data_IF_330998507188
#
_entry.id   IF_330998507188
#
_cell.length_a   1.000
_cell.length_b   1.000
_cell.length_c   1.000
_cell.angle_alpha   90.00
_cell.angle_beta   90.00
_cell.angle_gamma   90.00
#
_symmetry.space_group_name_H-M   'P 1'
#
loop_
_entity.id
_entity.type
_entity.pdbx_description
1 polymer ?
#
# COMPACT_ATOMS: atom_id res chain seq x y z
N UNK A 1 2.49 31.48 -13.63
CA UNK A 1 1.68 30.05 -12.86
C UNK A 1 2.46 28.81 -12.17
N UNK A 2 2.72 28.91 -11.70
CA UNK A 2 3.23 27.56 -10.25
C UNK A 2 2.00 26.56 -10.38
N UNK A 3 1.82 25.74 -11.26
CA UNK A 3 0.95 24.66 -10.33
C UNK A 3 1.55 23.91 -9.29
N UNK A 4 1.30 24.21 -8.26
CA UNK A 4 1.66 23.27 -7.73
C UNK A 4 0.23 22.01 -7.39
N UNK A 5 0.92 21.41 -8.05
CA UNK A 5 0.28 19.68 -8.06
C UNK A 5 0.58 19.25 -6.21
N UNK A 6 -0.57 19.05 -5.99
CA UNK A 6 -0.95 18.73 -4.76
C UNK A 6 -0.89 17.32 -5.34
N UNK A 7 0.26 16.73 -4.51
CA UNK A 7 0.58 15.51 -4.67
C UNK A 7 -0.89 14.20 -3.51
N UNK A 8 -0.89 13.56 -4.61
CA UNK A 8 -2.39 12.98 -4.37
C UNK A 8 -2.31 12.00 -3.03
N UNK A 9 -2.75 11.67 -2.38
CA UNK A 9 -2.87 11.30 -0.52
C UNK A 9 -2.88 9.37 -1.60
N UNK A 10 -1.74 8.89 -1.20
CA UNK A 10 -1.80 7.55 -1.07
C UNK A 10 -1.85 6.84 0.03
N UNK A 11 -2.67 5.87 0.01
CA UNK A 11 -3.49 4.93 1.40
C UNK A 11 -2.89 3.17 1.41
N UNK A 12 -2.54 2.81 1.81
CA UNK A 12 -3.04 1.12 2.12
C UNK A 12 -4.71 0.93 1.54
N UNK A 13 -4.73 -0.22 0.84
CA UNK A 13 -5.95 -0.73 0.22
C UNK A 13 -5.86 -1.92 0.34
N UNK A 14 -6.78 -2.55 1.59
CA UNK A 14 -6.46 -4.24 1.76
C UNK A 14 -8.03 -4.09 2.45
N UNK A 15 -8.82 -5.53 2.33
CA UNK A 15 -9.54 -6.02 3.15
C UNK A 15 -9.55 -6.97 4.00
N UNK A 16 -9.98 -7.25 5.30
CA UNK A 16 -9.64 -8.43 6.00
C UNK A 16 -8.04 -9.27 5.96
N UNK A 17 -7.11 -8.26 6.50
CA UNK A 17 -5.91 -8.80 6.85
C UNK A 17 -5.89 -8.53 8.33
N UNK A 18 -4.60 -9.50 8.32
CA UNK A 18 -4.46 -9.66 9.88
C UNK A 18 -3.62 -8.26 10.20
N UNK A 19 -3.16 -8.16 9.57
CA UNK A 19 -2.11 -6.54 9.91
C UNK A 19 -2.23 -5.93 9.12
N UNK A 20 -2.60 -4.34 8.98
CA UNK A 20 -2.79 -3.61 8.06
C UNK A 20 -0.89 -3.37 7.19
N UNK A 21 0.48 -3.42 8.06
CA UNK A 21 1.44 -3.15 7.68
C UNK A 21 2.13 -4.65 6.69
N UNK A 22 1.13 -5.37 6.82
CA UNK A 22 1.19 -6.50 5.50
C UNK A 22 0.34 -6.04 4.06
N UNK A 23 -0.16 -5.37 4.25
CA UNK A 23 -1.01 -4.88 2.84
C UNK A 23 0.44 -4.29 1.94
N UNK A 24 -0.11 -5.12 0.54
CA UNK A 24 0.49 -4.89 -0.42
C UNK A 24 0.27 -4.02 -1.52
N UNK A 25 -1.48 -3.70 -1.15
CA UNK A 25 -2.05 -3.10 -2.01
C UNK A 25 -2.58 -1.97 -2.26
N UNK A 26 -2.24 -0.76 -2.55
CA UNK A 26 -2.21 0.94 -2.42
C UNK A 26 -3.43 1.68 -2.89
N UNK A 27 -3.98 2.45 -2.75
CA UNK A 27 -4.71 3.48 -3.46
C UNK A 27 -4.79 4.99 -3.43
N UNK A 28 -4.46 6.03 -4.62
CA UNK A 28 -5.05 6.92 -4.20
C UNK A 28 -6.04 7.45 -4.26
N UNK A 29 -6.07 8.80 -2.84
CA UNK A 29 -7.64 9.21 -2.15
C UNK A 29 -8.22 10.24 -3.14
N UNK A 30 -9.18 10.77 -3.33
CA UNK A 30 -9.71 11.74 -3.30
C UNK A 30 -9.58 13.30 -2.74
N UNK A 31 -8.86 14.35 -3.16
CA UNK A 31 -9.53 15.78 -2.31
C UNK A 31 -10.32 15.31 -0.90
N UNK A 32 -11.60 14.59 -1.27
CA UNK A 32 -12.00 14.40 0.12
C UNK A 32 -12.28 13.71 0.98
N UNK A 33 -11.28 12.60 0.67
CA UNK A 33 -10.90 11.52 1.19
C UNK A 33 -9.81 11.84 2.01
N UNK A 34 -9.33 10.46 3.21
CA UNK A 34 -8.47 10.29 4.13
C UNK A 34 -7.99 8.88 4.32
N UNK A 35 -7.22 8.63 4.46
CA UNK A 35 -6.58 6.88 5.10
C UNK A 35 -7.90 6.66 6.08
N UNK A 36 -8.49 5.49 5.81
CA UNK A 36 -9.03 4.74 7.26
C UNK A 36 -8.47 3.24 7.25
N UNK A 37 -8.27 3.16 8.90
CA UNK A 37 -8.42 1.18 9.23
C UNK A 37 -9.48 1.61 10.29
N UNK A 38 -10.25 -0.04 9.66
CA UNK A 38 -10.89 -0.25 10.98
C UNK A 38 -10.65 -1.40 10.98
N UNK A 39 -10.82 -1.91 12.11
CA UNK A 39 -10.51 -3.36 12.94
C UNK A 39 -11.83 -3.91 13.56
N UNK A 40 -11.96 -5.28 13.14
CA UNK A 40 -13.13 -5.92 13.18
C UNK A 40 -12.08 -7.22 14.21
N UNK A 41 -13.04 -7.86 15.40
CA UNK A 41 -13.34 -9.31 15.69
C UNK A 41 -14.42 -9.88 14.77
N UNK A 42 -13.38 -10.94 14.05
CA UNK A 42 -14.34 -12.33 13.23
C UNK A 42 -15.20 -13.11 14.11
N UNK A 43 -16.06 -14.27 13.51
CA UNK A 43 -16.49 -15.30 14.43
C UNK A 43 -16.05 -15.91 15.21
N UNK A 44 -14.41 -16.51 14.87
CA UNK A 44 -13.48 -17.03 15.46
C UNK A 44 -12.72 -16.30 16.71
N UNK A 45 -13.11 -15.74 16.55
CA UNK A 45 -12.43 -13.87 17.56
C UNK A 45 -10.43 -13.71 17.05
N UNK A 46 -11.10 -13.80 15.81
CA UNK A 46 -10.02 -13.27 14.98
C UNK A 46 -9.56 -11.95 15.04
N UNK A 47 -8.50 -10.83 14.63
CA UNK A 47 -8.84 -9.61 14.51
C UNK A 47 -8.10 -9.46 13.08
N UNK A 48 -9.01 -8.57 12.32
CA UNK A 48 -9.24 -8.90 10.72
C UNK A 48 -9.40 -6.96 10.80
N UNK A 49 -8.18 -6.50 9.32
CA UNK A 49 -8.34 -5.02 9.58
C UNK A 49 -8.81 -4.84 7.73
N UNK A 50 -9.87 -3.48 7.66
CA UNK A 50 -10.01 -3.20 6.64
C UNK A 50 -8.85 -1.77 6.31
N UNK A 51 -8.23 -1.54 5.50
CA UNK A 51 -7.96 0.08 5.13
C UNK A 51 -8.11 0.32 3.42
N UNK A 52 -7.81 1.85 3.48
CA UNK A 52 -8.28 2.37 2.40
C UNK A 52 -8.61 3.48 2.63
N UNK A 53 -9.28 4.40 1.58
CA UNK A 53 -9.98 5.72 1.57
C UNK A 53 -11.47 5.81 2.44
N UNK A 54 -11.30 6.85 2.89
CA UNK A 54 -13.38 7.27 3.08
C UNK A 54 -13.17 8.49 3.22
N UNK A 55 -14.19 9.07 2.91
CA UNK A 55 -14.81 10.91 3.02
C UNK A 55 -14.03 11.03 4.71
N UNK A 56 -13.76 12.70 4.61
CA UNK A 56 -13.23 13.10 6.17
C UNK A 56 -14.31 13.31 6.36
N UNK A 57 -15.68 13.67 5.77
CA UNK A 57 -16.76 13.43 6.91
C UNK A 57 -17.22 12.37 7.73
N UNK A 58 -16.50 11.09 7.33
CA UNK A 58 -16.85 10.04 7.87
C UNK A 58 -15.68 9.74 8.74
N UNK A 59 -14.87 10.50 8.71
CA UNK A 59 -13.42 10.56 10.25
C UNK A 59 -13.66 11.59 10.93
N UNK A 60 -14.49 12.61 10.87
CA UNK A 60 -15.20 13.45 11.84
C UNK A 60 -16.16 13.07 12.95
N UNK A 61 -16.99 12.70 12.14
CA UNK A 61 -18.37 11.92 12.71
C UNK A 61 -18.13 10.69 13.29
N UNK A 62 -16.79 9.71 13.48
CA UNK A 62 -16.67 8.46 14.28
C UNK A 62 -16.65 9.11 15.80
N UNK A 63 -18.13 8.96 16.33
CA UNK A 63 -17.73 8.30 17.80
C UNK A 63 -17.13 7.67 17.88
N UNK A 64 -15.93 7.72 19.28
CA UNK A 64 -14.55 6.51 19.86
C UNK A 64 -16.09 5.52 20.56
N UNK A 65 -15.81 4.35 20.22
CA UNK A 65 -16.61 2.91 20.49
C UNK A 65 -17.71 2.92 19.51
N UNK A 66 -18.51 3.36 18.65
CA UNK A 66 -19.49 2.58 17.94
C UNK A 66 -19.33 1.03 17.39
N UNK A 67 -19.70 -0.15 18.10
CA UNK A 67 -19.86 -0.98 17.78
C UNK A 67 -21.00 -1.34 16.69
N UNK A 68 -20.50 -1.75 15.37
CA UNK A 68 -21.21 -1.79 14.33
C UNK A 68 -20.53 -3.51 13.87
N UNK A 69 -22.09 -3.95 14.45
CA UNK A 69 -21.84 -5.83 13.77
C UNK A 69 -22.20 -5.80 12.51
N UNK A 70 -21.21 -6.73 11.86
CA UNK A 70 -21.60 -6.74 10.24
C UNK A 70 -21.67 -8.32 9.90
N UNK A 71 -21.80 -8.68 8.64
CA UNK A 71 -21.70 -9.86 8.38
C UNK A 71 -20.16 -10.09 8.82
N UNK A 72 -19.10 -9.08 8.90
CA UNK A 72 -17.71 -9.69 8.56
C UNK A 72 -17.42 -9.86 10.48
N UNK A 73 -18.48 -9.38 11.04
CA UNK A 73 -17.83 -9.20 12.85
C UNK A 73 -18.06 -8.32 13.44
N UNK A 74 -17.48 -7.80 14.48
CA UNK A 74 -17.80 -6.78 15.16
C UNK A 74 -16.62 -5.93 15.10
N UNK A 75 -16.97 -4.39 14.38
CA UNK A 75 -15.95 -3.33 14.15
C UNK A 75 -15.63 -2.79 15.96
N UNK A 76 -14.57 -3.19 16.52
CA UNK A 76 -13.90 -2.90 17.48
C UNK A 76 -13.13 -1.72 17.60
N UNK A 77 -12.85 -0.80 16.83
CA UNK A 77 -11.92 0.06 17.00
C UNK A 77 -12.17 0.87 14.94
N UNK A 78 -11.69 2.07 14.89
CA UNK A 78 -11.67 3.06 13.67
C UNK A 78 -11.15 3.73 13.98
N UNK A 79 -10.29 4.12 13.34
CA UNK A 79 -9.38 5.67 12.41
C UNK A 79 -9.03 5.90 11.68
N UNK A 80 -8.66 7.27 11.25
CA UNK A 80 -8.51 8.09 10.36
C UNK A 80 -7.11 8.78 10.12
N UNK A 81 -6.30 8.89 9.28
CA UNK A 81 -5.32 9.87 9.32
C UNK A 81 -4.81 10.42 8.20
N UNK A 82 -4.13 11.05 7.91
CA UNK A 82 -3.53 12.05 6.83
C UNK A 82 -1.73 11.49 6.57
N UNK A 83 -1.60 11.60 5.49
CA UNK A 83 -0.20 11.08 4.98
C UNK A 83 -0.17 10.10 3.83
N UNK A 84 0.77 9.81 3.47
CA UNK A 84 1.19 8.99 2.78
C UNK A 84 1.01 7.34 3.47
N UNK A 85 0.32 6.27 3.17
CA UNK A 85 -0.17 5.02 3.76
C UNK A 85 0.09 4.95 5.67
N UNK A 86 -0.54 5.90 5.83
CA UNK A 86 -0.28 6.10 7.29
C UNK A 86 -1.12 5.34 8.28
N UNK A 87 -2.01 4.70 7.29
CA UNK A 87 -2.87 3.49 7.41
C UNK A 87 -2.50 2.25 7.90
N UNK A 88 -1.24 2.22 7.71
CA UNK A 88 -0.21 1.30 7.86
C UNK A 88 -0.01 0.92 9.51
N UNK A 89 -0.68 1.58 10.47
CA UNK A 89 -0.70 1.82 12.46
C UNK A 89 -2.03 2.15 12.32
N UNK A 90 -2.75 1.51 13.65
CA UNK A 90 -3.94 2.42 14.21
C UNK A 90 -4.26 1.23 15.19
N UNK A 91 -5.10 1.53 15.74
CA UNK A 91 -6.32 0.47 16.85
C UNK A 91 -5.05 -0.56 17.88
N UNK A 92 -4.13 -0.25 17.50
CA UNK A 92 -2.83 -0.84 18.39
C UNK A 92 -1.92 -1.50 17.93
N UNK A 93 -2.01 -1.41 16.42
CA UNK A 93 -1.64 -1.62 15.19
C UNK A 93 0.09 -1.32 14.94
N UNK A 94 1.20 -1.68 15.03
CA UNK A 94 2.62 -1.19 14.70
C UNK A 94 2.02 -0.65 13.10
N UNK A 95 3.46 0.15 12.95
CA UNK A 95 3.76 0.29 11.39
C UNK A 95 4.53 -0.21 10.58
N UNK A 96 4.64 0.13 9.34
CA UNK A 96 6.15 -0.51 8.87
C UNK A 96 7.24 -0.49 10.11
N UNK A 97 8.33 -1.47 9.91
CA UNK A 97 9.11 -1.31 11.15
C UNK A 97 10.37 -0.23 10.50
N UNK A 98 10.57 0.38 11.44
CA UNK A 98 11.61 1.34 11.29
C UNK A 98 12.94 1.03 10.55
N UNK A 99 13.23 -0.14 10.97
CA UNK A 99 14.47 -0.42 10.63
C UNK A 99 14.33 -1.33 9.10
N UNK A 100 14.38 -0.32 8.16
CA UNK A 100 13.70 -0.97 6.66
C UNK A 100 14.20 -0.39 5.78
N UNK A 101 14.61 -0.19 4.12
CA UNK A 101 14.53 0.52 3.23
C UNK A 101 13.21 1.56 2.65
N UNK A 102 13.39 1.81 1.73
CA UNK A 102 12.16 2.91 1.30
C UNK A 102 11.30 1.69 0.85
N UNK A 103 9.93 2.48 0.97
CA UNK A 103 8.66 1.39 0.17
C UNK A 103 8.75 1.87 -1.12
N UNK A 104 8.62 0.56 -2.13
CA UNK A 104 8.73 0.98 -3.63
C UNK A 104 7.45 0.27 -4.01
N UNK A 105 7.29 0.40 -5.63
CA UNK A 105 6.42 -0.10 -6.12
C UNK A 105 7.01 -1.22 -6.51
N UNK A 106 5.84 -2.24 -7.06
CA UNK A 106 5.90 -3.68 -7.05
C UNK A 106 5.18 -4.26 -8.68
N UNK A 107 4.98 -3.44 -8.75
CA UNK A 107 4.30 -4.02 -10.38
C UNK A 107 5.33 -5.11 -11.47
N UNK A 108 4.94 -6.09 -12.03
CA UNK A 108 6.17 -6.69 -12.89
C UNK A 108 5.73 -6.36 -14.14
N UNK A 109 4.39 -6.05 -14.40
CA UNK A 109 4.11 -5.60 -15.89
C UNK A 109 3.07 -4.43 -15.93
N UNK A 110 3.30 -3.05 -16.39
CA UNK A 110 3.14 -1.86 -16.20
C UNK A 110 3.20 -1.04 -17.06
N UNK A 111 1.84 -0.51 -17.72
CA UNK A 111 2.08 0.64 -19.40
C UNK A 111 2.69 2.13 -18.61
N UNK A 112 2.18 2.24 -17.28
CA UNK A 112 2.68 3.23 -16.63
C UNK A 112 2.95 3.20 -15.33
N UNK A 113 4.36 2.72 -15.00
CA UNK A 113 4.96 2.25 -13.78
C UNK A 113 4.18 3.70 -12.38
N UNK A 114 3.62 4.77 -12.44
CA UNK A 114 3.26 5.44 -11.56
C UNK A 114 1.78 5.23 -11.27
N UNK A 115 1.14 4.30 -12.44
CA UNK A 115 -0.02 3.69 -12.06
C UNK A 115 -0.08 2.23 -11.15
N UNK A 116 1.09 1.87 -10.84
CA UNK A 116 1.24 0.46 -10.10
C UNK A 116 0.56 0.75 -8.78
N UNK A 117 -0.35 -0.15 -8.56
CA UNK A 117 -1.38 -0.31 -7.14
C UNK A 117 -0.68 -1.42 -6.11
N UNK A 118 0.52 -1.69 -6.52
CA UNK A 118 0.84 -2.90 -5.63
C UNK A 118 2.09 -1.75 -4.70
N UNK A 119 2.93 -2.36 -4.01
CA UNK A 119 3.85 -2.15 -2.90
C UNK A 119 4.11 -2.99 -2.21
N UNK A 120 6.09 -2.65 -1.86
CA UNK A 120 6.77 -3.50 -0.95
C UNK A 120 7.39 -2.67 -0.07
N UNK A 121 7.94 -3.57 0.54
CA UNK A 121 8.62 -2.72 1.90
C UNK A 121 10.05 -3.51 1.31
N UNK A 122 10.95 -2.75 1.09
CA UNK A 122 12.64 -3.47 0.80
C UNK A 122 13.28 -3.42 2.06
N UNK A 123 14.38 -3.86 1.66
CA UNK A 123 15.86 -4.00 2.88
C UNK A 123 16.24 -2.78 2.94
N UNK A 124 17.18 -2.62 3.45
CA UNK A 124 17.86 -1.69 4.19
C UNK A 124 19.02 -0.88 3.00
N UNK A 125 19.17 -1.99 2.15
CA UNK A 125 20.33 -1.81 1.31
C UNK A 125 19.65 -1.60 -0.11
N UNK A 126 18.59 -1.42 0.04
CA UNK A 126 18.22 -1.71 -1.27
C UNK A 126 17.26 -0.08 -1.58
N UNK A 127 17.00 -0.11 -3.14
CA UNK A 127 16.38 1.05 -3.47
C UNK A 127 15.25 0.47 -4.48
N UNK A 128 14.25 1.97 -4.93
CA UNK A 128 13.23 1.68 -5.84
C UNK A 128 14.10 1.21 -7.26
N UNK A 129 13.28 0.77 -8.01
CA UNK A 129 14.18 0.74 -9.39
C UNK A 129 12.44 -0.01 -10.05
N UNK A 130 12.91 0.98 -11.37
CA UNK A 130 11.98 0.82 -12.60
C UNK A 130 12.96 0.24 -13.80
N UNK A 131 11.91 -0.38 -14.17
CA UNK A 131 12.91 -1.66 -15.39
C UNK A 131 12.13 -1.33 -16.47
N UNK A 132 12.37 -0.86 -17.76
CA UNK A 132 11.91 -1.04 -19.33
C UNK A 132 12.01 -2.47 -19.88
N UNK A 133 11.24 -2.86 -20.43
CA UNK A 133 11.18 -4.35 -20.40
C UNK A 133 10.72 -4.23 -22.05
N UNK A 134 10.53 -5.29 -22.98
CA UNK A 134 10.07 -4.94 -24.02
C UNK A 134 9.87 -6.82 -24.60
N UNK A 135 8.45 -6.83 -24.68
CA UNK A 135 8.02 -8.23 -24.96
C UNK A 135 7.01 -8.54 -26.65
N UNK A 136 7.50 -9.17 -27.45
CA UNK A 136 6.19 -9.37 -28.54
C UNK A 136 6.34 -7.84 -29.12
N UNK A 137 7.00 -6.96 -29.07
CA UNK A 137 6.98 -5.42 -29.37
C UNK A 137 6.01 -4.63 -28.31
N UNK A 138 5.58 -4.87 -27.58
CA UNK A 138 5.10 -4.07 -26.15
C UNK A 138 6.05 -3.88 -25.34
N UNK A 139 5.95 -2.85 -25.21
CA UNK A 139 6.90 -1.97 -24.03
C UNK A 139 6.11 -2.15 -22.65
N UNK A 140 6.73 -2.64 -21.87
CA UNK A 140 6.06 -2.28 -20.18
C UNK A 140 7.46 -2.21 -19.15
N UNK A 141 6.41 -1.85 -18.31
CA UNK A 141 7.50 -1.51 -16.96
C UNK A 141 7.23 -2.32 -15.53
N UNK A 142 8.38 -2.74 -15.18
CA UNK A 142 8.45 -3.70 -14.17
C UNK A 142 9.37 -2.78 -12.56
N UNK A 143 8.63 -2.91 -11.73
CA UNK A 143 9.18 -1.97 -10.14
C UNK A 143 9.00 -2.91 -9.54
N UNK A 144 10.32 -2.79 -9.05
CA UNK A 144 10.92 -3.53 -7.63
C UNK A 144 12.28 -3.09 -6.85
N UNK A 145 11.92 -3.52 -5.52
CA UNK A 145 13.39 -3.27 -4.68
C UNK A 145 14.80 -4.39 -5.73
N UNK A 146 15.50 -3.59 -5.68
CA UNK A 146 16.90 -4.05 -6.12
C UNK A 146 18.28 -3.70 -4.82
N UNK A 147 18.82 -4.69 -4.42
CA UNK A 147 20.08 -4.21 -3.75
C UNK A 147 20.51 -3.28 -4.68
N UNK A 148 21.65 -1.76 -3.63
CA UNK A 148 22.25 -1.22 -4.17
C UNK A 148 23.67 -1.61 -4.22
N UNK A 149 23.68 -2.62 -3.92
CA UNK A 149 25.23 -3.70 -4.44
C UNK A 149 25.14 -4.37 -5.73
N UNK A 150 23.89 -4.78 -6.35
CA UNK A 150 23.56 -5.13 -7.41
C UNK A 150 24.54 -4.70 -8.52
N UNK A 151 25.33 -4.75 -8.87
CA UNK A 151 26.54 -4.77 -9.94
C UNK A 151 25.29 -5.65 -11.12
N UNK A 152 25.06 -4.89 -12.18
CA UNK A 152 24.27 -5.45 -13.35
C UNK A 152 25.25 -6.56 -13.97
N UNK A 153 25.00 -7.97 -13.50
CA UNK A 153 25.60 -9.11 -14.49
C UNK A 153 24.87 -9.26 -15.34
N UNK A 154 24.98 -9.10 -16.79
CA UNK A 154 24.19 -8.93 -18.14
C UNK A 154 23.72 -10.73 -17.54
N UNK A 155 22.31 -11.03 -17.68
CA UNK A 155 21.99 -12.12 -17.75
C UNK A 155 22.51 -12.93 -18.88
N UNK A 156 22.94 -13.85 -19.00
CA UNK A 156 23.05 -15.15 -20.22
C UNK A 156 21.79 -15.45 -20.58
N UNK A 157 21.20 -15.62 -21.85
CA UNK A 157 20.43 -15.68 -22.35
C UNK A 157 20.65 -17.46 -22.51
N UNK A 158 19.20 -17.74 -22.59
CA UNK A 158 18.85 -19.57 -22.65
C UNK A 158 18.71 -19.34 -24.33
N UNK A 159 19.83 -19.85 -24.57
CA UNK A 159 19.40 -20.73 -26.15
C UNK A 159 18.52 -21.44 -26.23
N UNK A 160 17.64 -21.40 -27.42
CA UNK A 160 16.55 -22.56 -27.76
C UNK A 160 15.03 -22.43 -27.13
N UNK A 161 14.52 -22.28 -28.21
CA UNK A 161 12.95 -22.62 -28.67
C UNK A 161 13.39 -22.58 -30.40
#
# INVERSE_FOLDING_TARGET
MYFTDAVALQCLRCDRVISPRHCHGKTTCDSHESCYLDQYTGLDGELLYDVGCRSKELCTNTTPGLRSTSQAGTKTCSRCCSGDLCNAKGCGEQGFPTYRGPICYNCQQSRNPDKCDSITVCGRDDACHIEQQEEFGDIFYATKCISKHVRMIPTFYLNNV
#
